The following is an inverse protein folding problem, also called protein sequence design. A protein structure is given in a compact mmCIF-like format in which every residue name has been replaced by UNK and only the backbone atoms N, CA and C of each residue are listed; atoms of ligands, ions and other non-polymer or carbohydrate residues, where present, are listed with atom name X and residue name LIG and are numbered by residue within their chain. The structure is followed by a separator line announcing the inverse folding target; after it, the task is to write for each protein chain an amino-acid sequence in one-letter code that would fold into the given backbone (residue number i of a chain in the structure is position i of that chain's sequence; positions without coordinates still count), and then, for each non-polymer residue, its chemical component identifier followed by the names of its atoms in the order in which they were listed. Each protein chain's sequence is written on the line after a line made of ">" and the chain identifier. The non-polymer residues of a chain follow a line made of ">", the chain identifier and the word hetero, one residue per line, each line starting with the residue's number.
data_IF_724328174328
#
_entry.id   IF_724328174328
#
_cell.length_a   1.000
_cell.length_b   1.000
_cell.length_c   1.000
_cell.angle_alpha   90.00
_cell.angle_beta   90.00
_cell.angle_gamma   90.00
#
_symmetry.space_group_name_H-M   'P 1'
#
loop_
_entity.id
_entity.type
_entity.pdbx_description
1 polymer ?
#
# COMPACT_ATOMS: atom_id res chain seq x y z
N UNK A 1 16.34 32.05 -2.14
CA UNK A 1 16.96 31.06 -1.88
C UNK A 1 16.66 29.23 -2.11
N UNK A 2 15.31 29.53 -2.57
CA UNK A 2 14.81 28.15 -3.70
C UNK A 2 15.85 28.02 -4.78
N UNK A 3 15.85 28.62 -5.69
CA UNK A 3 16.84 27.98 -6.93
C UNK A 3 18.15 28.06 -6.85
N UNK A 4 18.72 28.29 -5.65
CA UNK A 4 20.19 28.05 -5.66
C UNK A 4 20.34 26.47 -5.42
N UNK A 5 19.40 26.07 -4.33
CA UNK A 5 19.39 24.14 -4.19
C UNK A 5 19.00 23.57 -5.52
N UNK A 6 18.35 24.01 -6.54
CA UNK A 6 18.05 23.24 -7.92
C UNK A 6 19.43 23.05 -8.95
N UNK A 7 20.35 23.70 -8.49
CA UNK A 7 21.85 23.95 -9.74
C UNK A 7 22.24 22.42 -8.96
N UNK A 8 22.36 22.20 -7.64
CA UNK A 8 22.56 20.82 -7.14
C UNK A 8 22.18 19.54 -7.57
N UNK A 9 20.83 19.92 -8.40
CA UNK A 9 20.31 18.42 -8.98
C UNK A 9 20.21 18.68 -10.66
N UNK A 10 21.51 19.00 -11.21
CA UNK A 10 21.37 19.69 -12.53
C UNK A 10 20.53 20.18 -13.33
N UNK A 11 19.85 20.63 -12.87
CA UNK A 11 18.55 21.30 -13.45
C UNK A 11 19.22 23.01 -13.58
N UNK A 12 19.20 23.35 -15.23
CA UNK A 12 20.01 24.43 -15.25
C UNK A 12 19.53 26.11 -14.67
N UNK A 13 19.80 26.84 -15.18
CA UNK A 13 19.55 28.17 -14.77
C UNK A 13 18.38 29.14 -15.48
N UNK A 14 17.88 28.39 -16.39
CA UNK A 14 16.40 28.74 -17.03
C UNK A 14 15.43 28.40 -16.40
N UNK A 15 13.94 28.67 -16.50
CA UNK A 15 13.23 27.59 -15.55
C UNK A 15 12.53 26.99 -17.05
N UNK A 16 12.48 25.42 -16.44
CA UNK A 16 11.60 24.54 -17.22
C UNK A 16 9.96 24.69 -17.60
N UNK A 17 9.61 25.01 -19.09
CA UNK A 17 8.05 24.90 -19.09
C UNK A 17 7.51 24.19 -18.61
N UNK A 18 6.21 24.30 -18.53
CA UNK A 18 5.20 23.07 -17.50
C UNK A 18 5.22 22.24 -18.78
N UNK A 19 4.93 22.54 -20.26
CA UNK A 19 4.81 21.50 -21.22
C UNK A 19 6.59 20.43 -21.36
N UNK A 20 7.34 20.98 -21.16
CA UNK A 20 8.39 20.65 -21.40
C UNK A 20 8.49 19.08 -20.65
N UNK A 21 8.16 19.65 -18.72
CA UNK A 21 8.49 18.90 -18.05
C UNK A 21 7.10 17.57 -18.39
N UNK A 22 5.84 17.98 -18.73
CA UNK A 22 4.72 17.27 -19.05
C UNK A 22 5.20 15.91 -20.45
N UNK A 23 5.93 16.42 -21.20
CA UNK A 23 6.30 15.50 -22.58
C UNK A 23 7.29 14.92 -21.88
N UNK A 24 8.60 15.18 -20.98
CA UNK A 24 9.56 14.68 -20.74
C UNK A 24 8.40 13.32 -19.77
N UNK A 25 7.86 13.78 -18.76
CA UNK A 25 7.25 12.46 -17.92
C UNK A 25 6.90 11.75 -18.80
N UNK A 26 5.94 11.83 -20.04
CA UNK A 26 4.92 10.95 -20.86
C UNK A 26 6.20 10.12 -21.51
N UNK A 27 7.17 10.67 -21.85
CA UNK A 27 7.87 9.95 -22.72
C UNK A 27 9.51 8.93 -22.29
N UNK A 28 8.90 9.38 -20.65
CA UNK A 28 10.24 8.16 -19.97
C UNK A 28 9.19 6.93 -19.68
N UNK A 29 10.66 5.83 -19.37
CA UNK A 29 9.62 4.91 -18.81
C UNK A 29 9.72 5.20 -16.96
N UNK A 30 7.92 4.70 -17.00
CA UNK A 30 7.85 4.32 -15.46
C UNK A 30 8.83 3.77 -14.57
N UNK A 31 9.30 2.93 -14.82
CA UNK A 31 10.46 1.98 -14.49
C UNK A 31 11.57 2.81 -13.49
N UNK A 32 11.87 3.97 -14.48
CA UNK A 32 12.74 4.75 -13.35
C UNK A 32 11.98 5.15 -12.36
N UNK A 33 10.79 5.77 -12.07
CA UNK A 33 10.48 5.64 -10.79
C UNK A 33 10.07 4.76 -9.93
N UNK A 34 10.01 4.01 -10.17
CA UNK A 34 9.31 2.44 -9.84
C UNK A 34 10.93 1.85 -8.88
N UNK A 35 11.95 1.86 -9.71
CA UNK A 35 13.17 1.18 -9.24
C UNK A 35 13.53 2.25 -8.58
N UNK A 36 13.54 3.37 -8.78
CA UNK A 36 14.19 5.05 -7.56
C UNK A 36 12.59 4.69 -6.67
N UNK A 37 11.57 4.60 -6.36
CA UNK A 37 10.81 4.34 -5.01
C UNK A 37 11.55 2.85 -4.46
N UNK A 38 11.50 1.73 -5.20
CA UNK A 38 11.93 0.76 -4.40
C UNK A 38 13.49 1.36 -3.31
N UNK A 39 14.56 1.59 -4.00
CA UNK A 39 15.73 2.13 -3.99
C UNK A 39 15.42 2.84 -2.62
N UNK A 40 14.28 3.73 -2.46
CA UNK A 40 14.37 4.44 -1.55
C UNK A 40 13.93 3.78 -0.42
N UNK A 41 12.85 3.41 -0.24
CA UNK A 41 12.24 2.09 0.84
C UNK A 41 12.86 1.59 1.29
N UNK A 42 14.14 1.00 0.59
CA UNK A 42 15.07 -0.01 1.12
C UNK A 42 16.34 0.35 2.16
N UNK A 43 16.34 1.83 1.79
CA UNK A 43 17.55 2.65 2.46
C UNK A 43 17.14 3.09 3.60
N UNK A 44 15.43 3.66 3.32
CA UNK A 44 14.89 4.09 5.14
C UNK A 44 14.93 3.29 5.98
N UNK A 45 14.50 1.41 5.60
CA UNK A 45 14.16 0.64 6.30
C UNK A 45 15.64 0.34 6.86
N UNK A 46 16.69 -0.03 6.35
CA UNK A 46 18.34 -0.07 6.93
C UNK A 46 18.35 0.91 8.15
N UNK A 47 17.95 2.14 7.88
CA UNK A 47 18.29 3.21 9.10
C UNK A 47 16.98 3.21 10.20
N UNK A 48 15.85 2.76 9.99
CA UNK A 48 14.74 2.90 10.58
C UNK A 48 14.23 1.81 11.42
N UNK A 49 14.95 1.73 12.98
CA UNK A 49 14.73 0.40 13.52
C UNK A 49 13.83 0.83 14.79
N UNK A 50 12.25 0.86 14.98
CA UNK A 50 11.51 0.74 15.86
C UNK A 50 10.61 0.01 16.42
N UNK A 51 10.85 -0.49 17.46
CA UNK A 51 9.71 -1.40 18.17
C UNK A 51 8.88 -1.02 18.58
N UNK A 52 7.52 -0.57 18.08
CA UNK A 52 6.48 0.32 18.33
C UNK A 52 5.56 -0.98 18.87
N UNK A 53 5.47 -2.13 18.20
CA UNK A 53 4.28 -2.94 18.68
C UNK A 53 4.79 -4.09 19.73
N UNK A 54 6.15 -3.93 20.42
CA UNK A 54 7.00 -4.92 20.75
C UNK A 54 6.25 -6.93 20.30
N UNK A 55 6.41 -6.85 19.27
CA UNK A 55 6.10 -8.17 18.07
C UNK A 55 6.76 -8.93 18.27
N UNK A 56 6.61 -10.21 18.33
CA UNK A 56 8.24 -10.47 17.77
C UNK A 56 8.00 -10.43 15.90
N UNK A 57 6.92 -10.54 15.21
CA UNK A 57 6.89 -10.03 13.88
C UNK A 57 6.35 -8.80 13.36
N UNK A 58 6.86 -7.98 12.32
CA UNK A 58 6.89 -7.12 11.71
C UNK A 58 4.78 -6.58 11.73
N UNK A 59 4.59 -5.34 12.08
CA UNK A 59 2.70 -5.32 11.48
C UNK A 59 2.90 -4.76 10.40
N UNK A 60 1.75 -4.84 9.09
CA UNK A 60 1.64 -3.89 8.48
C UNK A 60 0.03 -3.87 8.11
N UNK A 61 -0.10 -3.00 7.53
CA UNK A 61 -1.62 -2.11 6.80
C UNK A 61 -1.88 -2.42 5.71
N UNK A 62 -2.78 -2.93 5.37
CA UNK A 62 -3.03 -3.25 3.91
C UNK A 62 -4.12 -2.23 3.48
N UNK A 63 -4.41 -1.04 2.77
CA UNK A 63 -5.15 -0.21 2.01
C UNK A 63 -4.88 0.15 0.87
N UNK A 64 -6.23 1.07 0.19
CA UNK A 64 -6.23 1.19 -1.15
C UNK A 64 -6.49 2.85 -1.00
N UNK A 65 -5.63 3.82 -2.50
CA UNK A 65 -5.86 5.05 -2.57
C UNK A 65 -6.55 5.04 -3.81
N UNK A 66 -7.47 5.64 -4.18
CA UNK A 66 -8.00 5.63 -5.38
C UNK A 66 -8.53 6.89 -6.03
N UNK A 67 -7.65 7.36 -7.32
CA UNK A 67 -7.17 8.43 -7.86
C UNK A 67 -8.23 8.86 -8.91
N UNK A 68 -9.05 9.81 -8.70
CA UNK A 68 -9.44 9.81 -10.01
C UNK A 68 -9.09 10.70 -10.98
N UNK A 69 -8.84 9.79 -12.55
CA UNK A 69 -8.34 10.00 -13.89
C UNK A 69 -8.82 11.08 -14.93
N UNK A 70 -8.18 12.02 -15.34
CA UNK A 70 -9.33 12.44 -17.01
C UNK A 70 -10.13 11.07 -17.71
N UNK A 71 -11.47 11.46 -17.59
CA UNK A 71 -12.09 10.89 -18.91
C UNK A 71 -11.67 10.53 -19.77
N UNK A 72 -10.98 11.79 -21.13
CA UNK A 72 -10.82 12.08 -22.43
C UNK A 72 -9.60 11.54 -22.83
N UNK A 73 -8.47 11.29 -21.74
CA UNK A 73 -7.08 11.02 -21.85
C UNK A 73 -6.74 9.09 -21.45
N UNK A 74 -7.59 8.95 -20.45
CA UNK A 74 -7.68 7.52 -19.53
C UNK A 74 -8.83 6.77 -20.36
N UNK A 75 -8.99 6.28 -20.76
CA UNK A 75 -10.84 5.98 -21.87
C UNK A 75 -10.48 3.94 -20.92
N UNK A 76 -9.26 3.34 -20.77
CA UNK A 76 -9.18 2.43 -20.81
C UNK A 76 -9.25 2.22 -19.22
N UNK A 77 -9.06 3.33 -18.36
CA UNK A 77 -9.53 2.98 -16.67
C UNK A 77 -10.72 3.43 -16.73
N UNK A 78 -11.51 2.56 -16.34
CA UNK A 78 -12.94 2.54 -16.66
C UNK A 78 -13.37 2.03 -14.85
N UNK A 79 -13.92 2.88 -14.35
CA UNK A 79 -14.58 2.90 -12.68
C UNK A 79 -15.84 2.99 -12.77
N UNK A 80 -16.41 3.85 -13.02
CA UNK A 80 -18.13 4.39 -13.18
C UNK A 80 -18.39 4.67 -14.52
N UNK A 81 -19.58 4.47 -14.82
CA UNK A 81 -20.16 4.89 -16.21
C UNK A 81 -19.63 6.62 -16.40
N UNK A 82 -19.44 7.21 -15.62
CA UNK A 82 -18.67 8.84 -15.82
C UNK A 82 -17.40 9.09 -15.23
N UNK A 83 -16.83 8.18 -14.34
CA UNK A 83 -15.51 8.13 -13.83
C UNK A 83 -14.58 7.45 -14.50
N UNK A 84 -13.09 7.39 -14.55
CA UNK A 84 -12.21 7.09 -14.78
C UNK A 84 -11.11 7.08 -13.39
N UNK A 85 -10.01 6.10 -13.40
CA UNK A 85 -9.65 5.96 -11.81
C UNK A 85 -8.65 4.87 -11.88
N UNK A 86 -7.38 5.29 -11.26
CA UNK A 86 -6.46 4.30 -10.88
C UNK A 86 -6.52 4.12 -9.53
N UNK A 87 -6.50 2.50 -9.14
CA UNK A 87 -5.93 2.03 -7.44
C UNK A 87 -4.67 2.03 -7.03
N UNK A 88 -4.17 2.56 -6.41
CA UNK A 88 -2.53 2.20 -5.60
C UNK A 88 -3.20 1.55 -4.13
N UNK A 89 -2.90 0.41 -4.20
CA UNK A 89 -2.52 -0.72 -3.05
C UNK A 89 -1.68 -0.52 -2.61
N UNK A 90 -1.53 -0.28 -1.38
CA UNK A 90 -0.29 -0.40 -0.19
C UNK A 90 0.16 -1.38 0.50
N UNK A 91 0.81 -1.73 0.54
CA UNK A 91 1.38 -2.80 2.07
C UNK A 91 2.12 -1.33 2.83
N UNK A 92 1.80 -1.30 3.95
CA UNK A 92 2.39 -0.22 4.84
C UNK A 92 3.37 -0.93 5.89
N UNK A 93 4.25 -0.93 6.22
CA UNK A 93 5.14 -1.65 7.39
C UNK A 93 4.79 -0.22 8.64
N UNK A 94 4.34 -0.75 9.53
CA UNK A 94 3.36 0.31 10.20
C UNK A 94 5.14 0.35 11.26
N UNK A 95 6.07 -0.58 11.66
CA UNK A 95 7.22 -0.34 12.29
C UNK A 95 8.50 0.67 11.83
N UNK A 96 8.66 0.31 10.68
CA UNK A 96 9.45 1.11 10.04
C UNK A 96 8.97 2.70 9.32
N UNK A 97 7.19 2.73 9.17
CA UNK A 97 6.39 3.61 8.72
C UNK A 97 6.98 3.93 7.08
N UNK A 98 7.11 3.06 6.63
CA UNK A 98 7.56 2.97 5.10
C UNK A 98 6.83 1.74 4.36
N UNK A 99 6.76 2.20 2.85
CA UNK A 99 5.65 1.00 2.34
C UNK A 99 6.68 -0.04 2.34
N UNK A 100 6.03 -1.40 1.89
CA UNK A 100 6.87 -2.52 2.00
C UNK A 100 6.20 -3.28 0.24
N UNK A 101 5.26 -3.24 0.01
CA UNK A 101 4.98 -3.11 -1.59
C UNK A 101 3.87 -2.16 -1.67
N UNK A 102 3.99 -1.33 -2.73
CA UNK A 102 2.61 -1.13 -3.86
C UNK A 102 2.32 -1.97 -4.83
N UNK A 103 0.94 -1.91 -5.40
CA UNK A 103 0.30 -2.47 -6.22
C UNK A 103 -0.96 -1.68 -7.54
N UNK A 104 -0.72 -0.83 -8.61
CA UNK A 104 -1.32 -0.50 -9.40
C UNK A 104 -2.71 -1.17 -10.02
N UNK A 105 -3.70 -0.85 -9.28
CA UNK A 105 -4.70 -1.53 -10.83
C UNK A 105 -5.75 -0.35 -10.94
N UNK A 106 -6.54 -0.99 -11.96
CA UNK A 106 -7.68 0.05 -12.24
C UNK A 106 -8.73 0.08 -11.29
N UNK A 107 -9.64 1.30 -11.13
CA UNK A 107 -10.38 1.88 -9.74
C UNK A 107 -11.30 0.72 -9.34
N UNK A 108 -11.82 -0.17 -10.61
CA UNK A 108 -13.03 -0.86 -10.44
C UNK A 108 -12.18 -2.13 -9.90
N UNK A 109 -10.85 -2.76 -10.09
CA UNK A 109 -10.52 -3.42 -9.50
C UNK A 109 -10.89 -3.60 -8.12
N UNK A 110 -11.30 -5.30 -7.34
CA UNK A 110 -11.75 -5.46 -5.69
C UNK A 110 -10.91 -5.28 -5.24
N UNK A 111 -10.91 -4.82 -4.03
CA UNK A 111 -9.79 -4.76 -3.22
C UNK A 111 -9.36 -5.64 -2.62
N UNK A 112 -10.11 -6.71 -2.51
CA UNK A 112 -10.15 -8.15 -1.87
C UNK A 112 -9.24 -8.85 -2.83
N UNK A 113 -9.25 -8.17 -4.24
CA UNK A 113 -8.57 -9.52 -5.27
C UNK A 113 -7.21 -8.79 -4.94
N UNK A 114 -6.36 -7.45 -4.39
CA UNK A 114 -5.33 -7.39 -4.55
C UNK A 114 -4.78 -7.79 -3.25
N UNK A 115 -5.24 -8.47 -2.11
CA UNK A 115 -4.29 -9.88 -1.52
C UNK A 115 -3.90 -10.21 -2.19
N UNK A 116 -3.90 -10.97 -3.18
CA UNK A 116 -2.97 -12.11 -3.63
C UNK A 116 -1.99 -11.60 -3.88
N UNK A 117 -1.62 -10.28 -4.18
CA UNK A 117 -0.14 -9.28 -4.26
C UNK A 117 0.50 -9.68 -3.20
N UNK A 118 0.13 -9.90 -2.06
CA UNK A 118 0.97 -9.58 -0.55
C UNK A 118 2.08 -10.85 -0.56
N UNK A 119 2.80 -10.95 -0.47
CA UNK A 119 3.90 -11.73 0.24
C UNK A 119 4.06 -12.13 1.70
N UNK A 120 3.05 -13.09 1.75
CA UNK A 120 2.52 -13.82 3.20
C UNK A 120 3.96 -13.86 3.86
N UNK A 121 4.10 -13.39 4.83
CA UNK A 121 5.60 -14.07 5.62
C UNK A 121 4.77 -14.72 7.24
N UNK A 122 6.07 -15.73 7.76
CA UNK A 122 5.25 -16.29 8.81
C UNK A 122 5.79 -15.37 10.05
N UNK A 123 5.15 -15.75 10.89
CA UNK A 123 5.13 -14.61 12.33
C UNK A 123 4.78 -12.88 12.17
N UNK A 124 4.48 -12.74 11.00
CA UNK A 124 3.77 -11.34 10.52
C UNK A 124 2.37 -10.94 11.37
N UNK A 125 2.41 -9.81 11.19
CA UNK A 125 0.54 -9.13 11.50
C UNK A 125 0.25 -8.18 10.52
N UNK A 126 -0.79 -8.90 9.94
CA UNK A 126 -2.07 -8.04 8.34
C UNK A 126 -2.95 -7.23 9.45
N UNK A 127 -3.23 -5.94 9.00
CA UNK A 127 -4.49 -5.73 9.64
C UNK A 127 -4.95 -4.90 7.87
N UNK A 128 -6.25 -4.84 8.11
CA UNK A 128 -7.35 -4.65 6.88
C UNK A 128 -8.46 -4.17 7.52
N UNK A 129 -8.73 -3.32 6.48
CA UNK A 129 -10.50 -2.37 6.90
C UNK A 129 -11.44 -4.04 5.94
N UNK A 130 -12.74 -3.36 6.22
CA UNK A 130 -13.57 -4.50 5.97
C UNK A 130 -13.65 -5.04 4.37
N UNK A 131 -13.41 -3.75 3.53
CA UNK A 131 -13.05 -4.36 2.11
C UNK A 131 -12.51 -5.47 1.98
N UNK A 132 -11.75 -5.80 2.99
CA UNK A 132 -10.91 -7.05 2.73
C UNK A 132 -11.19 -8.28 3.26
N UNK A 133 -12.40 -8.41 3.22
CA UNK A 133 -13.14 -9.77 3.78
C UNK A 133 -13.25 -10.78 3.07
N UNK A 134 -12.08 -11.35 2.48
CA UNK A 134 -12.23 -12.09 1.72
C UNK A 134 -11.48 -13.65 1.96
N UNK A 135 -12.20 -14.59 2.76
CA UNK A 135 -11.72 -15.36 3.74
C UNK A 135 -10.95 -16.55 2.93
N UNK A 136 -10.91 -16.89 1.67
CA UNK A 136 -9.91 -17.28 1.14
C UNK A 136 -8.60 -17.22 1.44
N UNK A 137 -7.95 -15.68 0.93
CA UNK A 137 -7.01 -15.05 1.76
C UNK A 137 -6.74 -14.98 3.00
N UNK A 138 -7.60 -14.88 4.00
CA UNK A 138 -7.30 -14.79 5.47
C UNK A 138 -6.88 -15.86 5.68
N UNK A 139 -7.54 -17.03 4.97
CA UNK A 139 -7.26 -18.39 5.36
C UNK A 139 -5.80 -18.73 4.95
N UNK A 140 -5.44 -18.18 3.64
CA UNK A 140 -3.80 -18.28 3.67
C UNK A 140 -2.68 -17.56 4.60
N UNK A 141 -3.26 -16.69 5.39
CA UNK A 141 -2.27 -15.67 5.57
C UNK A 141 -2.25 -17.00 7.08
N UNK A 142 -3.18 -17.48 7.44
CA UNK A 142 -3.00 -18.19 8.87
C UNK A 142 -2.49 -19.34 8.37
N UNK A 143 -2.46 -20.04 7.35
CA UNK A 143 -1.36 -21.26 6.37
C UNK A 143 -0.20 -20.72 6.34
N UNK A 144 0.12 -19.30 6.54
CA UNK A 144 1.56 -19.38 6.45
C UNK A 144 2.14 -18.78 7.68
N UNK A 145 1.38 -19.15 8.97
CA UNK A 145 1.85 -18.80 10.24
C UNK A 145 1.39 -17.61 10.85
N UNK A 146 0.75 -16.81 10.31
CA UNK A 146 1.01 -15.10 10.03
C UNK A 146 -0.59 -15.00 10.61
N UNK A 147 -0.79 -13.70 11.26
CA UNK A 147 -2.15 -13.47 12.18
C UNK A 147 -2.37 -11.97 11.43
N UNK A 148 -3.95 -11.94 11.59
CA UNK A 148 -4.66 -11.15 10.58
C UNK A 148 -5.56 -10.39 11.92
N UNK A 149 -5.68 -8.93 11.49
CA UNK A 149 -6.56 -8.35 12.00
C UNK A 149 -7.36 -7.68 10.70
N UNK A 150 -9.24 -8.32 10.95
CA UNK A 150 -10.03 -7.28 9.95
C UNK A 150 -11.13 -6.65 10.90
N UNK A 151 -11.85 -5.64 10.03
CA UNK A 151 -12.71 -5.29 10.52
C UNK A 151 -13.82 -6.17 10.21
N UNK A 152 -15.06 -6.87 10.50
CA UNK A 152 -15.58 -7.51 10.31
C UNK A 152 -16.92 -6.80 9.74
N UNK A 153 -17.36 -7.05 8.48
CA UNK A 153 -18.87 -6.61 7.91
C UNK A 153 -19.98 -6.91 8.96
N UNK A 154 -20.50 -5.89 8.82
CA UNK A 154 -22.37 -6.04 9.74
C UNK A 154 -22.67 -7.53 9.92
N UNK A 155 -23.02 -8.19 8.11
CA UNK A 155 -23.82 -9.39 8.04
C UNK A 155 -23.09 -10.36 8.08
N UNK A 156 -21.22 -10.16 8.58
CA UNK A 156 -20.59 -11.50 9.20
C UNK A 156 -20.82 -12.96 9.61
N UNK A 157 -21.18 -13.72 9.02
CA UNK A 157 -21.77 -14.70 9.80
C UNK A 157 -20.61 -15.99 10.61
N UNK A 158 -20.49 -15.96 11.79
CA UNK A 158 -19.75 -16.54 12.78
C UNK A 158 -20.23 -17.33 13.64
N UNK A 159 -19.61 -18.51 14.16
CA UNK A 159 -19.94 -18.81 15.42
C UNK A 159 -18.65 -18.87 16.10
N UNK A 160 -19.11 -18.43 17.42
CA UNK A 160 -17.96 -18.94 18.64
C UNK A 160 -17.99 -20.30 19.21
N UNK A 161 -16.39 -20.23 18.73
CA UNK A 161 -15.83 -21.43 19.26
C UNK A 161 -15.25 -21.77 20.89
N UNK A 162 -15.17 -20.41 21.14
CA UNK A 162 -14.44 -20.61 22.75
C UNK A 162 -14.07 -18.98 23.05
N UNK A 163 -15.03 -18.91 24.53
CA UNK A 163 -14.89 -17.51 25.25
C UNK A 163 -13.98 -17.85 26.21
N UNK A 164 -12.96 -16.40 25.88
CA UNK A 164 -11.90 -16.53 27.09
C UNK A 164 -12.19 -15.49 27.94
N UNK A 165 -12.85 -15.75 29.04
CA UNK A 165 -13.39 -14.62 30.10
C UNK A 165 -12.10 -13.40 30.79
N UNK A 166 -10.92 -13.62 30.78
CA UNK A 166 -9.88 -12.96 31.16
C UNK A 166 -8.86 -13.28 30.02
N UNK A 167 -8.82 -12.21 29.54
CA UNK A 167 -6.99 -11.83 28.96
C UNK A 167 -6.45 -11.83 29.94
N UNK A 168 -4.63 -12.65 29.10
CA UNK A 168 -3.44 -12.46 29.79
C UNK A 168 -3.17 -11.28 30.42
N UNK A 169 -2.56 -10.87 31.59
CA UNK A 169 -2.45 -9.68 32.14
C UNK A 169 -1.25 -8.99 31.64
N UNK A 170 -0.55 -9.72 30.33
CA UNK A 170 0.43 -9.21 29.56
C UNK A 170 0.41 -8.32 28.03
N UNK A 171 -1.01 -8.40 27.71
CA UNK A 171 -1.24 -7.54 26.47
C UNK A 171 -1.51 -6.42 26.76
N UNK A 172 -1.00 -5.05 27.53
CA UNK A 172 -1.08 -4.20 27.67
C UNK A 172 0.40 -3.84 27.90
#
# INVERSE_FOLDING_TARGET
>A
AHRAKQYHLGLGRKPIAKTTFASANQNRDYRIFEDFAFYIMEQVRKKRVTDIFKLKGNVYAFDSTTNPLCLSVFWWAKFRKKKRGVKAHVLYDLETQVPALFHISTASFYDSKAMKEIPYKSDFYYVFDRGYNAFKELFKIHQHESFFVVRAKKNLQYKCCKWRRRLPKNIL
#
